data_IF_691364801559
#
_entry.id   IF_691364801559
#
_cell.length_a   1.000
_cell.length_b   1.000
_cell.length_c   1.000
_cell.angle_alpha   90.00
_cell.angle_beta   90.00
_cell.angle_gamma   90.00
#
_symmetry.space_group_name_H-M   'P 1'
#
loop_
_entity.id
_entity.type
_entity.pdbx_description
1 polymer ?
#
# COMPACT_ATOMS: atom_id res chain seq x y z
N UNK A 1 9.73 8.68 -5.18
CA UNK A 1 8.63 8.53 -3.53
C UNK A 1 8.32 10.51 -3.19
N UNK A 2 7.42 11.03 -2.70
CA UNK A 2 6.35 12.18 -3.11
C UNK A 2 6.74 12.94 -1.82
N UNK A 3 6.25 14.08 -1.32
CA UNK A 3 6.53 14.68 0.17
C UNK A 3 5.55 14.18 0.92
N UNK A 4 4.02 13.70 0.22
CA UNK A 4 3.12 13.23 1.31
C UNK A 4 3.91 11.47 2.03
N UNK A 5 3.97 10.73 0.86
CA UNK A 5 4.78 9.55 1.41
C UNK A 5 5.63 9.59 2.29
N UNK A 6 6.25 10.36 1.95
CA UNK A 6 7.51 10.25 3.25
C UNK A 6 7.18 11.28 4.26
N UNK A 7 6.09 11.92 4.34
CA UNK A 7 5.21 12.37 5.81
C UNK A 7 4.68 11.27 6.29
N UNK A 8 3.80 9.86 5.45
CA UNK A 8 3.82 8.92 5.94
C UNK A 8 4.44 8.30 6.61
N UNK A 9 5.93 8.08 6.38
CA UNK A 9 6.55 7.17 6.51
C UNK A 9 7.28 7.73 7.98
N UNK A 10 7.35 8.98 8.32
CA UNK A 10 7.62 10.03 9.23
C UNK A 10 6.75 9.53 10.05
N UNK A 11 5.50 9.75 9.71
CA UNK A 11 4.33 9.90 11.02
C UNK A 11 4.32 8.01 11.34
N UNK A 12 4.74 7.02 10.21
CA UNK A 12 4.85 5.87 10.89
C UNK A 12 5.98 5.41 12.10
N UNK A 13 6.90 6.14 11.69
CA UNK A 13 8.84 5.86 12.54
C UNK A 13 8.84 5.92 13.66
N UNK A 14 7.78 7.49 13.87
CA UNK A 14 7.34 8.54 15.05
C UNK A 14 5.93 7.72 16.03
N UNK A 15 5.33 6.49 15.23
CA UNK A 15 4.30 6.18 16.14
C UNK A 15 4.44 4.75 16.33
N UNK A 16 5.19 3.54 15.23
CA UNK A 16 5.40 2.56 16.13
C UNK A 16 7.00 1.83 15.97
N UNK A 17 6.79 0.78 16.76
CA UNK A 17 7.76 0.42 17.34
C UNK A 17 8.03 -0.74 16.46
N UNK A 18 8.91 -0.07 14.99
CA UNK A 18 9.06 -1.16 14.11
C UNK A 18 10.71 -2.30 14.68
N UNK A 19 10.20 -3.33 14.84
CA UNK A 19 11.25 -4.52 15.44
C UNK A 19 12.59 -4.39 14.76
N UNK A 20 13.62 -4.83 14.98
CA UNK A 20 14.82 -4.63 14.30
C UNK A 20 15.34 -6.74 13.92
N UNK A 21 15.96 -6.59 12.97
CA UNK A 21 16.49 -5.51 12.12
C UNK A 21 15.33 -4.99 10.96
N UNK A 22 15.46 -4.10 10.41
CA UNK A 22 14.83 -3.40 9.47
C UNK A 22 15.54 -3.86 8.00
N UNK A 23 14.62 -3.61 7.05
CA UNK A 23 14.76 -4.31 5.81
C UNK A 23 14.12 -3.11 4.96
N UNK A 24 14.31 -2.21 4.28
CA UNK A 24 14.08 -1.68 2.78
C UNK A 24 14.33 -2.27 1.53
N UNK A 25 13.45 -2.53 0.89
CA UNK A 25 13.15 -2.95 -0.39
C UNK A 25 12.94 -2.02 -1.69
N UNK A 26 13.66 -1.78 -2.17
CA UNK A 26 13.44 -0.65 -3.43
C UNK A 26 13.99 0.47 -2.65
N UNK A 27 15.39 0.32 -2.37
CA UNK A 27 16.10 1.20 -1.15
C UNK A 27 17.26 2.00 -2.07
N UNK A 28 16.85 1.83 -3.58
CA UNK A 28 17.54 2.86 -4.10
C UNK A 28 16.98 3.73 -4.67
N UNK A 29 17.87 5.09 -4.18
CA UNK A 29 17.09 6.64 -5.05
C UNK A 29 17.34 6.20 -6.44
N UNK A 30 16.70 6.60 -7.34
CA UNK A 30 15.87 7.44 -8.65
C UNK A 30 16.89 8.58 -8.63
N UNK A 31 17.51 8.10 -10.10
CA UNK A 31 17.90 9.71 -10.63
C UNK A 31 16.75 10.94 -10.55
N UNK A 32 17.62 11.75 -10.19
CA UNK A 32 16.39 13.17 -10.06
C UNK A 32 15.62 13.00 -8.27
N UNK A 33 15.61 12.01 -7.65
CA UNK A 33 14.97 11.95 -6.05
C UNK A 33 16.39 12.16 -5.43
N UNK A 34 17.36 12.97 -5.39
CA UNK A 34 18.52 13.13 -4.72
C UNK A 34 18.52 14.21 -3.77
N UNK A 35 17.22 14.96 -3.92
CA UNK A 35 17.04 15.78 -2.87
C UNK A 35 16.07 15.46 -1.80
N UNK A 36 15.48 14.06 -2.17
CA UNK A 36 14.39 13.29 -0.94
C UNK A 36 15.52 12.73 0.03
N UNK A 37 15.23 13.04 1.11
CA UNK A 37 16.08 12.64 2.15
C UNK A 37 15.93 10.93 2.32
N UNK A 38 16.82 9.80 2.35
CA UNK A 38 16.83 8.54 2.67
C UNK A 38 16.06 7.87 3.70
N UNK A 39 15.04 7.38 3.17
CA UNK A 39 13.92 6.77 4.51
C UNK A 39 15.21 5.82 5.55
N UNK A 40 15.85 5.46 5.12
CA UNK A 40 17.19 5.34 6.26
C UNK A 40 16.92 6.03 7.73
N UNK A 41 17.16 7.78 7.34
CA UNK A 41 17.21 8.52 8.39
C UNK A 41 16.32 9.00 9.43
N UNK A 42 14.92 8.33 8.88
CA UNK A 42 13.61 8.17 9.76
C UNK A 42 14.13 7.67 10.99
N UNK A 43 15.12 6.01 10.99
CA UNK A 43 15.13 4.77 12.21
C UNK A 43 16.85 5.63 12.34
N UNK A 44 16.95 6.29 13.36
CA UNK A 44 18.24 6.32 13.33
C UNK A 44 19.12 5.32 14.51
N UNK A 45 20.34 4.77 14.65
CA UNK A 45 20.32 3.58 15.55
C UNK A 45 19.92 2.65 15.73
N UNK A 46 19.25 2.49 14.37
CA UNK A 46 18.59 0.67 14.34
C UNK A 46 19.11 0.07 13.12
N UNK A 47 19.14 -0.91 13.38
CA UNK A 47 20.29 -1.94 12.41
C UNK A 47 19.25 -1.59 10.88
N UNK A 48 19.70 -1.52 9.86
CA UNK A 48 18.89 -1.06 8.70
C UNK A 48 19.90 -1.41 7.14
N UNK A 49 18.94 -2.55 6.40
CA UNK A 49 19.24 -3.17 5.44
C UNK A 49 18.69 -2.75 4.60
N UNK A 50 19.35 -1.96 3.26
CA UNK A 50 18.76 -1.56 1.42
C UNK A 50 18.77 -2.67 1.19
N UNK A 51 17.81 -3.25 0.56
CA UNK A 51 17.81 -4.03 -0.89
C UNK A 51 17.23 -3.29 -2.24
N UNK A 52 17.90 -3.61 -2.95
CA UNK A 52 17.32 -3.57 -4.58
C UNK A 52 17.64 -4.45 -5.57
N UNK A 53 17.12 -4.62 -6.47
CA UNK A 53 17.39 -5.14 -8.31
C UNK A 53 18.90 -4.91 -8.39
N UNK A 54 19.23 -3.17 -8.26
CA UNK A 54 20.44 -2.77 -8.70
C UNK A 54 21.47 -2.19 -7.81
N UNK A 55 22.66 -2.45 -7.67
CA UNK A 55 23.38 -1.89 -6.36
C UNK A 55 23.49 -0.10 -6.58
N UNK A 56 23.73 0.45 -5.66
CA UNK A 56 23.91 2.52 -5.81
C UNK A 56 24.04 2.54 -4.30
N UNK A 57 23.35 4.05 -4.10
CA UNK A 57 23.64 4.49 -2.94
C UNK A 57 22.58 4.07 -1.65
N UNK A 58 22.64 3.93 -0.75
CA UNK A 58 22.08 3.30 0.03
C UNK A 58 21.48 1.69 0.07
N UNK A 59 22.28 0.92 -0.92
CA UNK A 59 22.42 -0.46 -0.95
C UNK A 59 23.08 -1.12 -0.19
N UNK A 60 23.02 -2.10 0.34
CA UNK A 60 23.97 -3.06 1.24
C UNK A 60 23.72 -4.43 0.70
N UNK A 61 22.52 -4.83 -0.23
CA UNK A 61 22.29 -6.22 -0.76
C UNK A 61 22.01 -5.72 -1.80
N UNK A 62 22.20 -6.35 -3.25
CA UNK A 62 21.36 -6.75 -4.25
C UNK A 62 20.82 -7.98 -4.14
N UNK A 63 18.86 -7.67 -4.04
CA UNK A 63 18.87 -8.98 -4.72
C UNK A 63 17.19 -8.71 -4.75
N UNK A 64 16.30 -9.96 -5.34
CA UNK A 64 14.89 -9.56 -6.20
C UNK A 64 14.16 -9.86 -4.93
N UNK A 65 12.96 -8.68 -4.90
CA UNK A 65 11.85 -9.12 -4.01
C UNK A 65 11.33 -10.64 -4.18
N UNK A 66 11.01 -11.18 -5.34
CA UNK A 66 10.16 -12.23 -5.94
C UNK A 66 11.33 -13.46 -5.40
N UNK A 67 12.62 -13.36 -4.86
CA UNK A 67 12.97 -14.56 -4.43
C UNK A 67 14.60 -13.87 -3.23
N UNK A 68 13.85 -13.68 -2.03
CA UNK A 68 14.72 -12.44 -1.30
C UNK A 68 16.05 -13.30 -1.22
N UNK A 69 17.08 -12.85 -0.74
CA UNK A 69 18.13 -13.54 -0.50
C UNK A 69 18.45 -13.88 1.35
N UNK A 70 17.48 -13.74 1.83
CA UNK A 70 17.76 -13.79 3.29
C UNK A 70 16.42 -14.70 3.97
N UNK A 71 16.81 -15.29 5.02
CA UNK A 71 16.59 -16.67 6.08
C UNK A 71 15.33 -16.45 6.29
N UNK A 72 14.77 -17.47 6.38
CA UNK A 72 13.04 -17.44 7.19
C UNK A 72 13.37 -16.88 8.39
N UNK A 73 12.14 -16.11 9.02
CA UNK A 73 11.94 -15.14 10.13
C UNK A 73 12.77 -14.86 10.66
N UNK A 74 13.45 -14.06 10.40
CA UNK A 74 15.01 -13.48 10.82
C UNK A 74 15.05 -11.66 11.07
N UNK A 75 13.94 -11.11 9.88
CA UNK A 75 13.43 -9.72 9.66
C UNK A 75 12.62 -9.61 10.94
N UNK A 76 12.82 -8.16 11.36
CA UNK A 76 11.97 -7.77 12.45
C UNK A 76 11.46 -6.58 11.68
N UNK A 77 11.21 -5.98 10.58
CA UNK A 77 10.39 -5.33 9.91
C UNK A 77 11.07 -5.23 8.16
N UNK A 78 9.92 -5.13 7.64
CA UNK A 78 10.04 -4.42 6.38
C UNK A 78 9.56 -3.39 5.64
N UNK A 79 10.56 -2.58 5.12
CA UNK A 79 9.57 -1.58 4.34
C UNK A 79 9.87 -1.30 2.71
N UNK A 80 8.53 -1.40 1.91
CA UNK A 80 8.18 -1.24 0.67
C UNK A 80 7.51 -0.31 0.21
N UNK A 81 8.13 0.63 -0.16
CA UNK A 81 6.98 1.77 -0.74
C UNK A 81 7.49 2.14 -2.18
N UNK A 82 6.10 2.22 -2.83
CA UNK A 82 6.45 2.38 -4.20
C UNK A 82 7.37 1.14 -4.85
N UNK A 83 6.99 0.30 -4.32
CA UNK A 83 8.19 -1.09 -5.13
C UNK A 83 7.19 -2.04 -5.58
N UNK A 84 5.94 -2.62 -5.37
CA UNK A 84 5.12 -3.47 -5.85
C UNK A 84 4.32 -3.31 -7.08
N UNK A 85 4.46 -1.96 -8.03
CA UNK A 85 3.79 -1.59 -9.09
C UNK A 85 4.85 -2.22 -9.86
N UNK A 86 6.19 -2.01 -9.83
CA UNK A 86 7.47 -2.62 -10.34
C UNK A 86 7.75 -4.36 -10.62
N UNK A 87 6.67 -4.70 -9.57
CA UNK A 87 7.31 -6.15 -9.67
C UNK A 87 6.23 -6.88 -10.19
N UNK A 88 6.50 -8.04 -11.12
CA UNK A 88 6.21 -8.70 -12.25
C UNK A 88 5.17 -9.71 -11.47
N UNK A 89 6.09 -10.22 -10.72
CA UNK A 89 5.14 -11.28 -9.72
C UNK A 89 4.85 -10.53 -8.22
N UNK A 90 3.92 -9.86 -8.38
CA UNK A 90 4.11 -9.24 -6.81
C UNK A 90 3.82 -10.02 -5.66
N UNK A 91 2.95 -11.06 -6.20
CA UNK A 91 2.50 -11.92 -5.08
C UNK A 91 3.47 -12.41 -4.25
N UNK A 92 4.08 -13.06 -5.25
CA UNK A 92 5.51 -13.98 -4.67
C UNK A 92 6.36 -12.98 -3.56
N UNK A 93 6.42 -11.72 -4.26
CA UNK A 93 6.90 -10.97 -3.39
C UNK A 93 6.64 -10.55 -1.72
N UNK A 94 5.01 -10.79 -1.68
CA UNK A 94 4.41 -10.68 -0.43
C UNK A 94 4.32 -11.78 0.04
N UNK A 95 4.47 -13.14 -0.34
CA UNK A 95 4.79 -14.35 -0.08
C UNK A 95 6.70 -13.79 0.56
N UNK A 96 7.52 -13.84 0.19
CA UNK A 96 9.03 -13.81 0.55
C UNK A 96 9.10 -12.73 1.76
N UNK A 97 8.41 -11.64 1.59
CA UNK A 97 8.49 -10.50 2.62
C UNK A 97 7.30 -11.42 4.13
N UNK A 98 6.62 -12.06 4.22
CA UNK A 98 5.74 -13.32 4.79
C UNK A 98 6.75 -14.38 5.66
N UNK A 99 7.46 -14.76 4.50
CA UNK A 99 8.44 -15.71 4.86
C UNK A 99 9.69 -15.15 5.62
N UNK A 100 10.36 -13.84 5.03
CA UNK A 100 11.84 -13.27 6.14
C UNK A 100 11.27 -12.75 7.14
N UNK A 101 9.82 -12.01 6.98
CA UNK A 101 9.91 -11.24 8.70
C UNK A 101 9.41 -12.83 9.58
N UNK A 102 9.61 -12.12 11.18
CA UNK A 102 10.17 -12.91 11.76
C UNK A 102 8.68 -13.19 12.57
N UNK A 103 8.20 -14.05 13.90
CA UNK A 103 7.17 -13.75 14.21
C UNK A 103 6.59 -12.27 15.25
N UNK A 104 5.58 -11.67 14.93
CA UNK A 104 5.65 -10.05 15.74
C UNK A 104 6.20 -9.18 14.62
N UNK A 105 6.90 -9.48 13.67
CA UNK A 105 7.73 -8.67 12.67
C UNK A 105 6.54 -7.49 11.98
N UNK A 106 7.14 -6.57 11.48
CA UNK A 106 5.97 -5.53 10.71
C UNK A 106 6.17 -5.59 9.16
N UNK A 107 5.45 -5.04 8.44
CA UNK A 107 5.46 -4.72 7.20
C UNK A 107 4.73 -3.37 6.82
N UNK A 108 5.59 -2.71 6.46
CA UNK A 108 5.20 -0.90 5.87
C UNK A 108 5.56 -0.92 4.61
N UNK A 109 4.23 -0.67 3.95
CA UNK A 109 3.71 -1.39 2.18
C UNK A 109 3.44 -0.03 1.59
N UNK A 110 3.87 0.65 0.23
CA UNK A 110 2.83 1.15 -0.37
C UNK A 110 3.02 1.38 -1.89
N UNK A 111 1.73 1.67 -2.59
CA UNK A 111 1.34 1.98 -3.54
C UNK A 111 0.67 2.88 -4.57
N UNK A 112 1.21 3.39 -6.14
CA UNK A 112 0.40 4.12 -6.41
C UNK A 112 -0.92 3.61 -6.90
N UNK A 113 -1.94 4.34 -6.99
CA UNK A 113 -3.03 4.42 -7.60
C UNK A 113 -3.71 5.21 -8.63
N UNK A 114 -3.32 6.47 -8.30
CA UNK A 114 -4.11 7.55 -9.66
C UNK A 114 -2.98 8.34 -9.96
N UNK A 115 -2.20 7.67 -10.40
CA UNK A 115 -0.67 8.50 -10.70
C UNK A 115 -0.02 7.88 -12.28
N UNK A 116 0.39 9.09 -13.46
CA UNK A 116 0.54 8.96 -14.26
C UNK A 116 1.27 7.74 -14.49
N UNK A 117 1.51 6.76 -15.57
CA UNK A 117 2.49 6.03 -15.66
C UNK A 117 3.84 6.47 -16.13
N UNK A 118 4.77 5.56 -14.66
CA UNK A 118 6.12 6.26 -14.48
C UNK A 118 6.93 4.95 -14.57
N UNK A 119 7.61 4.31 -16.07
CA UNK A 119 8.01 3.53 -16.31
C UNK A 119 9.50 3.56 -15.82
N UNK A 120 10.19 3.00 -14.90
CA UNK A 120 11.24 2.39 -14.85
C UNK A 120 12.05 1.27 -13.62
N UNK A 121 11.91 0.00 -14.22
CA UNK A 121 11.78 -0.24 -15.75
C UNK A 121 10.65 -0.65 -16.48
N UNK A 122 9.40 -0.93 -15.76
CA UNK A 122 8.41 -1.41 -16.04
C UNK A 122 7.44 -0.55 -14.77
N UNK A 123 5.95 -0.63 -15.30
CA UNK A 123 4.91 -0.11 -14.32
C UNK A 123 3.65 -1.26 -14.76
N UNK A 124 3.36 -1.70 -13.83
CA UNK A 124 2.77 -3.26 -13.83
C UNK A 124 1.40 -2.89 -13.29
N UNK A 125 1.12 -2.71 -11.90
CA UNK A 125 0.24 -2.57 -11.63
C UNK A 125 -0.63 -1.73 -10.71
N UNK A 126 -1.92 -1.70 -9.90
CA UNK A 126 -2.63 -0.21 -9.36
C UNK A 126 -3.52 -1.04 -8.35
N UNK A 127 -2.99 -0.81 -6.81
CA UNK A 127 -3.67 -1.62 -5.94
C UNK A 127 -4.59 -0.69 -5.15
N UNK A 128 -5.84 -0.88 -4.98
CA UNK A 128 -6.53 -0.29 -4.19
C UNK A 128 -6.57 -0.74 -2.46
N UNK A 129 -7.18 -0.13 -1.89
CA UNK A 129 -7.37 -0.14 -0.68
C UNK A 129 -8.20 -1.92 -0.13
N UNK A 130 -8.61 -2.50 -0.88
CA UNK A 130 -9.32 -3.65 -0.98
C UNK A 130 -8.17 -4.80 -1.41
N UNK A 131 -7.05 -4.52 -2.37
CA UNK A 131 -6.41 -5.10 -2.85
C UNK A 131 -5.16 -5.54 -1.48
N UNK A 132 -4.97 -4.41 -1.06
CA UNK A 132 -4.49 -4.72 0.08
C UNK A 132 -4.64 -5.48 1.39
N UNK A 133 -6.10 -5.09 1.63
CA UNK A 133 -7.00 -5.74 2.57
C UNK A 133 -6.74 -7.51 2.11
N UNK A 134 -7.19 -7.73 0.83
CA UNK A 134 -6.66 -9.23 0.74
C UNK A 134 -5.30 -9.56 0.78
N UNK A 135 -4.39 -9.05 0.11
CA UNK A 135 -2.85 -9.55 0.22
C UNK A 135 -2.15 -9.71 1.29
N UNK A 136 -2.96 -8.89 2.52
CA UNK A 136 -2.46 -8.72 4.05
C UNK A 136 -3.21 -9.59 4.46
N UNK A 137 -4.15 -10.38 4.31
CA UNK A 137 -5.02 -11.56 4.91
C UNK A 137 -4.11 -12.32 6.19
N UNK A 138 -2.92 -12.82 5.72
CA UNK A 138 -1.60 -13.56 6.37
C UNK A 138 -1.63 -12.75 7.42
N UNK A 139 -1.93 -11.41 7.59
CA UNK A 139 -1.39 -10.69 8.92
C UNK A 139 -2.70 -10.11 9.92
N UNK A 140 -2.88 -10.80 10.93
CA UNK A 140 -3.99 -10.75 11.89
C UNK A 140 -3.63 -8.90 12.58
N UNK A 141 -3.20 -8.37 12.30
CA UNK A 141 -3.14 -7.04 12.83
C UNK A 141 -2.97 -5.99 11.39
N UNK A 142 -3.60 -5.02 10.89
CA UNK A 142 -3.09 -4.35 9.69
C UNK A 142 -4.34 -3.26 10.02
N UNK A 143 -3.32 -1.69 9.44
CA UNK A 143 -4.32 -0.21 9.65
C UNK A 143 -3.47 -0.27 7.90
N UNK A 144 -5.22 -0.15 7.20
CA UNK A 144 -4.82 0.70 5.73
C UNK A 144 -5.28 1.94 5.42
N UNK A 145 -4.42 2.89 4.62
CA UNK A 145 -4.46 4.10 4.83
C UNK A 145 -4.89 3.97 2.84
N UNK A 146 -5.30 5.56 2.38
CA UNK A 146 -5.24 6.21 1.37
C UNK A 146 -5.26 7.30 1.46
N UNK A 147 -4.35 7.98 0.38
CA UNK A 147 -4.42 9.67 -0.44
C UNK A 147 -5.41 9.67 -0.94
N UNK A 148 -6.20 11.24 -1.01
CA UNK A 148 -7.16 11.68 -2.13
C UNK A 148 -8.55 11.25 -1.99
N UNK A 149 -9.37 11.58 -3.20
CA UNK A 149 -10.69 11.26 -3.26
C UNK A 149 -10.65 9.94 -2.67
N UNK A 150 -12.00 9.14 -1.88
CA UNK A 150 -12.18 7.96 -1.68
C UNK A 150 -12.39 7.00 -3.12
N UNK A 151 -12.87 7.54 -4.12
CA UNK A 151 -13.11 6.45 -5.59
C UNK A 151 -12.26 6.87 -5.96
N UNK A 152 -11.02 7.58 -5.88
CA UNK A 152 -9.88 7.70 -6.53
C UNK A 152 -8.91 8.23 -5.85
N UNK A 153 -8.01 7.53 -5.17
CA UNK A 153 -7.17 7.51 -4.36
C UNK A 153 -5.89 8.07 -5.39
N UNK A 154 -5.02 8.62 -4.66
CA UNK A 154 -3.57 8.78 -5.27
C UNK A 154 -2.83 7.58 -5.16
N UNK A 155 -2.79 7.13 -3.44
CA UNK A 155 -2.30 5.99 -3.04
C UNK A 155 -2.66 5.77 -2.24
N UNK A 156 -2.26 4.04 -2.22
CA UNK A 156 -2.95 3.28 -0.76
C UNK A 156 -1.45 3.28 -0.12
N UNK A 157 -1.78 3.02 1.13
CA UNK A 157 -0.67 1.78 2.24
C UNK A 157 -0.99 1.42 2.87
N UNK A 158 -0.01 0.58 3.80
CA UNK A 158 -0.51 -0.53 4.88
C UNK A 158 0.32 -0.34 5.84
N UNK A 159 0.57 -0.98 7.14
CA UNK A 159 1.09 -1.03 8.44
C UNK A 159 0.62 -2.51 8.72
N UNK A 160 0.98 -3.16 8.58
CA UNK A 160 0.68 -5.06 9.24
C UNK A 160 1.80 -5.59 10.06
N UNK A 161 1.42 -6.28 10.66
CA UNK A 161 2.00 -7.41 11.86
C UNK A 161 1.49 -8.73 11.73
N UNK A 162 3.04 -9.18 11.51
CA UNK A 162 2.93 -10.20 11.56
C UNK A 162 2.47 -11.22 12.71
N UNK A 163 2.01 -12.48 13.22
CA UNK A 163 1.40 -13.29 14.37
C UNK A 163 2.71 -13.47 15.54
N UNK A 164 2.83 -14.02 16.26
CA UNK A 164 1.29 -13.27 17.33
C UNK A 164 1.61 -12.42 17.86
N UNK A 165 1.85 -11.21 17.70
CA UNK A 165 1.96 -9.68 17.95
C UNK A 165 0.93 -9.29 18.11
N UNK A 166 0.80 -8.21 19.20
CA UNK A 166 -0.52 -7.09 19.40
C UNK A 166 -1.31 -6.09 18.39
N UNK A 167 -2.25 -6.23 18.84
CA UNK A 167 -3.21 -5.46 17.91
C UNK A 167 -2.86 -4.10 18.00
N UNK A 168 -2.88 -3.70 16.59
CA UNK A 168 -2.77 -1.92 16.55
C UNK A 168 -4.24 -1.01 17.63
N UNK A 169 -3.20 -0.44 18.50
CA UNK A 169 -4.33 -0.12 19.81
C UNK A 169 -5.28 1.50 19.34
N UNK A 170 -6.32 1.34 19.48
CA UNK A 170 -6.79 2.57 19.43
C UNK A 170 -6.18 3.82 19.67
N UNK A 171 -5.63 3.84 20.40
CA UNK A 171 -4.21 4.92 21.10
C UNK A 171 -3.26 5.26 19.88
N UNK A 172 -2.71 4.08 19.51
CA UNK A 172 -1.88 3.88 18.38
C UNK A 172 -2.30 4.60 17.11
N UNK A 173 -3.18 3.94 16.50
CA UNK A 173 -4.56 4.85 15.77
C UNK A 173 -4.45 6.49 15.56
N UNK A 174 -4.95 6.96 16.78
CA UNK A 174 -5.25 8.25 17.16
C UNK A 174 -3.84 9.02 17.22
N UNK A 175 -2.64 8.12 17.64
CA UNK A 175 -1.22 9.13 17.29
C UNK A 175 -0.94 8.97 16.17
N UNK A 176 -1.30 8.19 15.16
CA UNK A 176 -1.08 8.08 13.87
C UNK A 176 -1.77 8.89 12.97
N UNK A 177 -2.78 9.22 13.11
CA UNK A 177 -3.32 10.48 12.69
C UNK A 177 -3.27 11.43 12.77
N UNK A 178 -2.76 12.10 13.81
CA UNK A 178 -1.97 12.78 14.66
C UNK A 178 -1.09 13.44 14.00
N UNK A 179 0.13 12.51 13.68
CA UNK A 179 1.10 12.48 12.93
C UNK A 179 1.15 12.96 11.53
N UNK A 180 0.52 11.95 10.75
CA UNK A 180 -0.33 12.51 9.55
C UNK A 180 -0.78 13.70 9.12
N UNK A 181 -1.51 14.33 9.71
CA UNK A 181 -1.81 15.79 9.68
C UNK A 181 -0.83 16.62 9.75
N UNK A 182 0.25 16.31 10.72
CA UNK A 182 1.44 17.26 11.17
C UNK A 182 2.69 17.20 9.52
N UNK A 183 3.03 15.68 9.28
CA UNK A 183 4.32 15.50 8.23
C UNK A 183 3.71 15.02 6.50
N UNK A 184 2.01 14.47 6.48
CA UNK A 184 2.15 14.11 5.36
C UNK A 184 1.04 15.30 4.62
N UNK A 185 1.79 16.02 4.04
CA UNK A 185 1.33 17.03 2.85
C UNK A 185 2.25 17.34 1.38
N UNK A 186 1.40 17.22 0.49
CA UNK A 186 1.78 17.80 -0.77
C UNK A 186 1.72 18.77 -1.16
N UNK A 187 3.32 19.67 -0.96
CA UNK A 187 2.70 20.87 -1.61
C UNK A 187 2.41 21.07 -2.58
N UNK A 188 1.39 22.20 -2.88
CA UNK A 188 0.84 22.42 -4.15
C UNK A 188 1.39 24.29 -4.56
N UNK A 189 1.53 24.09 -5.61
CA UNK A 189 2.00 25.31 -6.16
C UNK A 189 1.13 26.59 -6.07
N UNK A 190 1.04 27.43 -5.90
CA UNK A 190 -0.17 28.75 -5.49
C UNK A 190 -0.71 28.72 -6.70
N UNK A 191 0.00 29.28 -7.82
CA UNK A 191 -0.58 29.16 -9.27
C UNK A 191 -1.63 28.30 -9.65
N UNK A 192 -1.15 26.90 -9.54
CA UNK A 192 -1.72 25.74 -9.99
C UNK A 192 -2.66 25.64 -8.54
N UNK A 193 -2.62 26.06 -7.67
CA UNK A 193 -3.64 25.80 -6.53
C UNK A 193 -4.80 26.88 -7.23
N UNK A 194 -4.80 28.01 -8.02
CA UNK A 194 -5.80 29.06 -8.15
C UNK A 194 -6.75 28.93 -9.42
N UNK A 195 -5.75 28.27 -10.30
CA UNK A 195 -5.91 27.52 -11.53
C UNK A 195 -7.12 26.37 -11.45
N UNK A 196 -6.98 25.42 -10.01
CA UNK A 196 -7.52 24.67 -9.85
C UNK A 196 -8.95 25.27 -9.15
N UNK A 197 -8.86 26.33 -8.56
CA UNK A 197 -10.28 26.76 -7.75
C UNK A 197 -11.05 27.49 -8.66
N UNK A 198 -10.55 28.07 -9.75
CA UNK A 198 -11.00 28.96 -11.10
C UNK A 198 -11.91 27.92 -11.83
N UNK A 199 -11.18 26.89 -12.31
CA UNK A 199 -11.40 25.70 -13.13
C UNK A 199 -12.73 24.92 -12.20
N UNK A 200 -12.70 24.95 -11.20
CA UNK A 200 -13.79 24.18 -9.98
C UNK A 200 -15.38 25.10 -10.41
N UNK A 201 -15.04 26.56 -10.65
CA UNK A 201 -16.28 27.23 -10.47
C UNK A 201 -16.84 27.02 -12.01
N UNK A 202 -16.51 26.73 -13.22
CA UNK A 202 -16.92 26.15 -14.78
C UNK A 202 -17.33 24.57 -14.22
N UNK A 203 -16.46 23.63 -14.09
CA UNK A 203 -16.53 22.92 -14.19
C UNK A 203 -17.06 21.73 -12.84
N UNK A 204 -17.22 22.33 -12.01
CA UNK A 204 -17.34 21.91 -10.83
C UNK A 204 -16.41 21.17 -10.02
N UNK A 205 -16.84 20.33 -9.28
CA UNK A 205 -15.35 19.48 -8.65
C UNK A 205 -14.78 18.55 -8.27
N UNK A 206 -15.72 17.49 -9.37
CA UNK A 206 -15.60 16.23 -9.38
C UNK A 206 -14.19 15.75 -10.24
N UNK A 207 -14.06 16.67 -11.35
CA UNK A 207 -12.88 16.29 -12.29
C UNK A 207 -11.61 16.89 -11.54
N UNK A 208 -11.39 17.69 -10.56
CA UNK A 208 -10.57 18.50 -10.08
C UNK A 208 -10.12 17.83 -8.64
N UNK A 209 -11.33 16.54 -8.01
CA UNK A 209 -11.17 15.82 -6.87
C UNK A 209 -9.97 15.99 -6.13
N UNK A 210 -9.07 15.03 -7.33
CA UNK A 210 -7.69 14.52 -7.03
C UNK A 210 -6.75 15.84 -6.93
N UNK A 211 -6.52 16.85 -7.34
CA UNK A 211 -6.06 17.74 -7.16
C UNK A 211 -6.46 18.83 -5.76
N UNK A 212 -7.52 18.97 -5.79
CA UNK A 212 -8.44 19.40 -4.55
C UNK A 212 -7.96 18.82 -3.47
N UNK A 213 -7.99 17.47 -3.44
CA UNK A 213 -8.57 16.91 -2.07
C UNK A 213 -6.62 15.71 -1.83
N UNK A 214 -6.00 16.39 -2.22
CA UNK A 214 -4.26 16.08 -2.13
C UNK A 214 -4.28 15.62 -1.08
N UNK A 215 -4.26 16.60 -0.05
CA UNK A 215 -3.92 16.24 1.48
C UNK A 215 -4.92 15.94 2.03
N UNK A 216 -5.89 14.96 1.97
CA UNK A 216 -6.98 14.02 2.14
C UNK A 216 -6.36 13.02 2.07
N UNK A 217 -6.88 12.46 3.79
CA UNK A 217 -6.20 10.85 3.86
C UNK A 217 -7.72 10.19 4.82
N UNK A 218 -7.64 9.30 4.58
CA UNK A 218 -8.47 7.86 5.13
C UNK A 218 -7.72 6.98 5.77
N UNK A 219 -7.91 6.30 6.79
CA UNK A 219 -6.95 4.73 7.50
C UNK A 219 -7.89 4.43 8.67
N UNK A 220 -8.37 3.03 8.47
CA UNK A 220 -9.01 1.99 8.86
C UNK A 220 -7.84 1.07 10.00
N UNK A 221 -8.38 0.77 10.38
CA UNK A 221 -7.54 -0.43 11.28
C UNK A 221 -8.67 -1.56 11.29
N UNK A 222 -7.89 -2.91 10.70
CA UNK A 222 -8.38 -4.30 10.48
C UNK A 222 -7.72 -5.38 11.04
N UNK A 223 -8.69 -5.70 12.26
CA UNK A 223 -7.97 -6.87 13.17
C UNK A 223 -8.92 -8.11 12.84
N UNK A 224 -8.37 -8.96 13.80
CA UNK A 224 -9.53 -10.49 14.12
C UNK A 224 -10.56 -10.28 14.84
N UNK A 225 -10.96 -9.40 15.74
CA UNK A 225 -12.07 -8.65 16.55
C UNK A 225 -13.21 -8.37 15.71
N UNK A 226 -14.63 -8.31 16.16
CA UNK A 226 -15.76 -8.42 15.31
C UNK A 226 -15.87 -6.75 15.47
N UNK A 227 -15.03 -5.69 15.40
CA UNK A 227 -15.00 -4.50 15.39
C UNK A 227 -14.77 -4.21 13.81
N UNK A 228 -13.41 -5.12 13.34
CA UNK A 228 -12.68 -5.06 12.42
C UNK A 228 -13.79 -5.24 11.00
N UNK A 229 -15.13 -6.32 11.74
CA UNK A 229 -15.46 -6.77 10.54
C UNK A 229 -16.80 -5.67 10.49
N UNK A 230 -16.84 -4.84 10.88
CA UNK A 230 -17.85 -3.78 10.57
C UNK A 230 -17.07 -2.64 9.60
N UNK A 231 -15.90 -2.74 10.22
CA UNK A 231 -14.85 -1.66 9.37
C UNK A 231 -14.77 -2.03 7.86
N UNK A 232 -14.12 -3.56 7.49
CA UNK A 232 -14.32 -3.75 6.33
C UNK A 232 -15.70 -4.12 5.53
N UNK A 233 -16.72 -3.48 6.07
CA UNK A 233 -17.81 -3.15 4.90
C UNK A 233 -17.67 -1.77 4.68
N UNK A 234 -16.58 -0.63 5.39
CA UNK A 234 -16.38 0.22 4.91
C UNK A 234 -15.69 0.23 3.58
N UNK A 235 -15.22 -0.45 2.76
CA UNK A 235 -14.71 -0.59 1.01
C UNK A 235 -15.40 -1.40 0.84
N UNK A 236 -16.06 -2.28 1.50
CA UNK A 236 -17.48 -2.87 0.41
C UNK A 236 -18.49 -2.74 0.92
N UNK A 237 -19.46 -1.80 0.77
CA UNK A 237 -20.66 -1.68 1.32
C UNK A 237 -21.66 -2.87 0.31
N UNK A 238 -21.27 -3.09 -0.58
CA UNK A 238 -22.57 -4.36 -1.71
C UNK A 238 -22.10 -5.61 -0.93
N UNK A 239 -20.98 -6.33 0.35
CA UNK A 239 -20.90 -7.37 0.35
C UNK A 239 -21.76 -8.49 1.29
N UNK A 240 -22.95 -6.98 2.08
CA UNK A 240 -23.61 -7.42 2.73
C UNK A 240 -25.00 -8.05 2.15
N UNK A 241 -25.11 -8.28 0.94
CA UNK A 241 -26.08 -8.43 -0.14
C UNK A 241 -25.59 -9.06 -1.11
N UNK A 242 -26.28 -9.72 -2.11
CA UNK A 242 -26.20 -10.52 -3.35
C UNK A 242 -24.49 -10.69 -3.67
N UNK A 243 -24.32 -11.81 -2.83
CA UNK A 243 -23.81 -13.27 -3.47
C UNK A 243 -24.22 -14.11 -3.33
N UNK A 244 -24.75 -14.81 -4.65
CA UNK A 244 -25.46 -16.16 -4.78
C UNK A 244 -26.89 -16.11 -3.70
N UNK A 245 -28.29 -15.51 -4.54
CA UNK A 245 -28.99 -16.30 -4.56
C UNK A 245 -29.19 -17.40 -5.48
N UNK A 246 -29.01 -18.85 -5.16
CA UNK A 246 -29.35 -19.81 -5.58
C UNK A 246 -30.66 -19.94 -6.02
N UNK A 247 -30.58 -19.86 -7.27
CA UNK A 247 -32.25 -20.23 -8.08
C UNK A 247 -31.91 -19.87 -9.08
N UNK A 248 -31.50 -20.56 -10.52
CA UNK A 248 -32.11 -20.78 -11.82
C UNK A 248 -30.95 -21.92 -12.34
N UNK A 249 -31.40 -23.16 -12.24
CA UNK A 249 -30.89 -23.89 -12.83
C UNK A 249 -31.20 -23.94 -14.56
N UNK A 250 -30.07 -23.34 -15.31
CA UNK A 250 -29.91 -23.42 -16.39
C UNK A 250 -29.99 -25.07 -16.81
N UNK A 251 -31.24 -25.35 -17.39
CA UNK A 251 -30.98 -26.71 -18.00
C UNK A 251 -29.73 -26.39 -19.08
N UNK A 252 -28.47 -27.56 -18.76
CA UNK A 252 -27.90 -27.81 -19.87
C UNK A 252 -28.43 -28.80 -21.03
N UNK A 253 -28.51 -27.90 -22.35
CA UNK A 253 -29.03 -28.59 -23.59
C UNK A 253 -28.26 -29.63 -24.06
N UNK A 254 -29.16 -30.81 -24.67
CA UNK A 254 -28.32 -32.01 -24.91
C UNK A 254 -27.87 -31.71 -26.42
N UNK A 255 -26.24 -31.90 -26.25
CA UNK A 255 -26.04 -32.03 -28.04
C UNK A 255 -26.72 -32.54 -28.82
N UNK A 256 -27.19 -31.57 -30.03
CA UNK A 256 -27.66 -32.35 -30.99
C UNK A 256 -26.49 -33.41 -32.24
N UNK A 257 -26.90 -34.13 -32.40
CA UNK A 257 -25.69 -34.96 -33.80
C UNK A 257 -25.46 -34.04 -35.22
N UNK A 258 -25.14 -34.24 -35.93
CA UNK A 258 -25.30 -33.46 -37.18
C UNK A 258 -25.68 -34.62 -37.85
N UNK A 259 -26.50 -34.43 -38.92
CA UNK A 259 -26.91 -35.00 -39.99
C UNK A 259 -25.31 -35.77 -41.01
N UNK A 260 -25.96 -36.33 -41.85
CA UNK A 260 -24.74 -37.33 -42.61
C UNK A 260 -24.90 -36.66 -43.85
N UNK A 261 -23.76 -36.24 -44.95
CA UNK A 261 -23.13 -35.29 -45.87
C UNK A 261 -23.79 -36.61 -46.87
N UNK A 262 -24.25 -35.64 -48.13
CA UNK A 262 -24.73 -36.17 -49.28
C UNK A 262 -23.74 -36.87 -50.20
#
# INVERSE_FOLDING_TARGET
MNSFLHGVARAASETFSFPEPLVEIGARQALGQENFPSLRSLFPGKEYLGIDLQPGQGIDLVGNVEDLPLENETVGSVIALNLFEHVRQFWKGFEEIHRVLRPGGMLFVSCPFFLHRHAYPNDYWRFTPDAFSFLLEPYPHKLIGMQGPRNKPLQVWAVAVKGPAQSISADTHVRFKRAMKQYAHEPVNWVRKLRYLLARMVCGRRPLAPFLDVNRFETVVLGNTREAQRDSLLFNPGAAGDIYSESETRQLVPATTPPPAP
#
